data_IF_211527408097
#
_entry.id   IF_211527408097
#
_cell.length_a   1.000
_cell.length_b   1.000
_cell.length_c   1.000
_cell.angle_alpha   90.00
_cell.angle_beta   90.00
_cell.angle_gamma   90.00
#
_symmetry.space_group_name_H-M   'P 1'
#
loop_
_entity.id
_entity.type
_entity.pdbx_description
1 polymer ?
#
# COMPACT_ATOMS: atom_id res chain seq x y z
N UNK A 1 47.57 -2.50 3.51
CA UNK A 1 46.52 -2.90 2.27
C UNK A 1 44.93 -2.60 2.14
N UNK A 2 44.07 -1.75 2.35
CA UNK A 2 43.00 -1.37 1.90
C UNK A 2 42.43 -2.13 0.78
N UNK A 3 41.24 -3.27 0.90
CA UNK A 3 40.44 -3.58 -0.40
C UNK A 3 39.36 -2.99 -0.37
N UNK A 4 39.66 -2.50 -1.77
CA UNK A 4 38.14 -1.23 -1.87
C UNK A 4 36.89 -2.48 -2.25
N UNK A 5 36.21 -2.80 -1.34
CA UNK A 5 34.65 -3.54 -1.63
C UNK A 5 33.56 -2.71 -2.28
N UNK A 6 34.13 -2.90 -3.50
CA UNK A 6 32.90 -2.31 -4.67
C UNK A 6 31.82 -3.01 -4.62
N UNK A 7 30.58 -2.61 -3.93
CA UNK A 7 29.23 -3.17 -3.59
C UNK A 7 28.48 -2.44 -4.77
N UNK A 8 28.28 -3.48 -5.91
CA UNK A 8 27.36 -3.14 -7.15
C UNK A 8 26.35 -3.32 -6.55
N UNK A 9 25.64 -1.77 -6.26
CA UNK A 9 23.93 -1.93 -6.19
C UNK A 9 23.39 -2.40 -7.29
N UNK A 10 23.01 -3.34 -7.58
CA UNK A 10 21.78 -4.22 -8.57
C UNK A 10 20.89 -2.88 -7.99
N UNK A 11 20.83 -2.45 -9.38
CA UNK A 11 19.59 -1.25 -9.71
C UNK A 11 18.44 -2.19 -9.99
N UNK A 12 17.79 -2.45 -9.25
CA UNK A 12 16.31 -3.65 -9.33
C UNK A 12 15.71 -3.19 -10.20
N UNK A 13 15.56 -3.37 -11.32
CA UNK A 13 14.65 -3.22 -12.55
C UNK A 13 13.33 -2.87 -12.02
N UNK A 14 12.66 -1.70 -12.03
CA UNK A 14 11.73 -1.46 -11.31
C UNK A 14 10.65 -1.95 -12.24
N UNK A 15 9.66 -3.14 -12.56
CA UNK A 15 8.87 -3.41 -13.33
C UNK A 15 7.91 -2.70 -13.21
N UNK A 16 7.76 -1.99 -14.35
CA UNK A 16 6.42 -0.80 -14.84
C UNK A 16 5.33 -1.50 -13.77
N UNK A 17 4.90 -1.04 -13.09
CA UNK A 17 3.78 -1.26 -12.14
C UNK A 17 2.52 -0.75 -12.69
N UNK A 18 1.80 -1.75 -14.03
CA UNK A 18 0.68 -1.02 -14.66
C UNK A 18 -0.68 -0.63 -13.33
N UNK A 19 -0.92 1.16 -14.13
CA UNK A 19 -1.47 1.74 -13.06
C UNK A 19 -2.91 1.23 -12.79
N UNK A 20 -3.56 0.47 -13.60
CA UNK A 20 -4.80 -0.32 -13.54
C UNK A 20 -4.94 -1.08 -12.98
N UNK A 21 -3.25 -2.07 -12.94
CA UNK A 21 -3.83 -2.82 -11.85
C UNK A 21 -3.66 -2.54 -10.29
N UNK A 22 -3.17 -1.10 -10.07
CA UNK A 22 -3.31 -0.74 -8.73
C UNK A 22 -4.42 -0.39 -8.34
N UNK A 23 -5.47 0.30 -9.44
CA UNK A 23 -6.41 0.87 -9.26
C UNK A 23 -7.84 0.11 -9.17
N UNK A 24 -7.52 -1.45 -9.93
CA UNK A 24 -8.82 -2.68 -9.55
C UNK A 24 -8.31 -3.24 -8.28
N UNK A 25 -7.32 -3.10 -8.29
CA UNK A 25 -6.72 -3.65 -6.66
C UNK A 25 -7.55 -2.64 -5.01
N UNK A 26 -7.08 -1.54 -5.67
CA UNK A 26 -7.79 -0.07 -4.93
C UNK A 26 -9.48 -0.95 -4.28
N UNK A 27 -9.96 -0.69 -5.27
CA UNK A 27 -11.34 -0.74 -5.82
C UNK A 27 -11.86 -2.32 -4.88
N UNK A 28 -11.00 -3.04 -5.37
CA UNK A 28 -11.76 -4.72 -5.34
C UNK A 28 -11.34 -4.77 -3.12
N UNK A 29 -10.60 -4.12 -2.95
CA UNK A 29 -9.84 -4.41 -1.67
C UNK A 29 -10.85 -3.06 -0.88
N UNK A 30 -11.36 -2.16 -1.11
CA UNK A 30 -12.36 -0.93 -0.75
C UNK A 30 -13.78 -1.50 -0.88
N UNK A 31 -14.21 -2.52 -1.47
CA UNK A 31 -15.40 -3.29 -1.25
C UNK A 31 -15.12 -3.97 -0.24
N UNK A 32 -14.10 -5.16 -0.58
CA UNK A 32 -13.38 -6.05 0.61
C UNK A 32 -14.12 -5.74 2.31
N UNK A 33 -13.26 -4.24 2.35
CA UNK A 33 -13.39 -3.75 3.77
C UNK A 33 -14.51 -3.47 4.06
N UNK A 34 -15.23 -2.80 2.87
CA UNK A 34 -16.86 -2.30 3.69
C UNK A 34 -17.75 -3.90 3.94
N UNK A 35 -17.67 -4.48 3.16
CA UNK A 35 -18.34 -6.21 3.03
C UNK A 35 -17.60 -6.55 4.54
N UNK A 36 -16.48 -6.58 5.22
CA UNK A 36 -16.10 -7.04 6.40
C UNK A 36 -16.73 -6.04 7.31
N UNK A 37 -16.89 -4.59 7.23
CA UNK A 37 -17.25 -3.52 8.03
C UNK A 37 -19.06 -4.47 8.68
N UNK A 38 -19.49 -4.18 7.03
CA UNK A 38 -21.28 -4.70 7.28
C UNK A 38 -21.19 -6.11 7.47
N UNK A 39 -20.56 -7.04 7.72
CA UNK A 39 -21.21 -8.62 7.90
C UNK A 39 -20.22 -8.50 9.41
N UNK A 40 -19.84 -7.69 10.37
CA UNK A 40 -18.93 -7.56 11.22
C UNK A 40 -17.82 -8.80 11.40
N UNK A 41 -17.19 -9.12 10.15
CA UNK A 41 -16.24 -10.25 10.06
C UNK A 41 -15.04 -10.20 9.04
N UNK A 42 -14.67 -11.03 8.85
CA UNK A 42 -13.14 -11.19 8.29
C UNK A 42 -12.88 -12.25 7.33
N UNK A 43 -12.16 -12.43 6.37
CA UNK A 43 -11.87 -14.09 5.42
C UNK A 43 -10.53 -13.99 6.42
N UNK A 44 -10.62 -14.75 7.06
CA UNK A 44 -9.14 -15.94 7.64
C UNK A 44 -8.55 -16.85 7.05
N UNK A 45 -7.62 -16.60 6.52
CA UNK A 45 -7.18 -17.80 5.91
C UNK A 45 -7.01 -19.15 5.70
N UNK A 46 -6.94 -20.25 5.58
CA UNK A 46 -7.36 -21.50 5.92
C UNK A 46 -8.62 -22.07 7.33
N UNK A 47 -9.32 -20.79 7.46
CA UNK A 47 -10.30 -20.97 8.38
C UNK A 47 -11.67 -20.34 7.94
N UNK A 48 -11.80 -19.71 6.63
CA UNK A 48 -12.58 -19.24 5.67
C UNK A 48 -13.27 -17.73 6.78
N UNK A 49 -14.30 -17.38 6.62
CA UNK A 49 -15.03 -16.20 6.78
C UNK A 49 -15.60 -16.36 8.70
N UNK A 50 -14.80 -15.58 9.68
CA UNK A 50 -14.91 -15.51 10.61
C UNK A 50 -15.41 -14.60 11.34
N UNK A 51 -16.37 -14.02 12.25
CA UNK A 51 -16.75 -13.12 12.74
C UNK A 51 -15.90 -12.14 13.58
N UNK A 52 -16.15 -10.60 13.93
CA UNK A 52 -15.14 -10.10 14.66
C UNK A 52 -15.02 -10.48 15.69
N UNK A 53 -15.83 -11.15 16.65
CA UNK A 53 -15.83 -11.48 17.80
C UNK A 53 -14.99 -13.00 18.19
N UNK A 54 -15.12 -13.91 17.38
CA UNK A 54 -13.87 -15.10 17.13
C UNK A 54 -12.55 -14.98 16.87
N UNK A 55 -12.37 -13.48 16.10
CA UNK A 55 -10.82 -12.72 15.33
C UNK A 55 -10.71 -11.66 15.24
N UNK A 56 -10.82 -10.97 16.19
CA UNK A 56 -10.95 -9.51 16.41
C UNK A 56 -9.20 -9.09 15.78
N UNK A 57 -8.37 -9.46 15.83
CA UNK A 57 -6.91 -9.38 15.25
C UNK A 57 -7.13 -9.00 13.73
N UNK A 58 -7.43 -10.18 13.27
CA UNK A 58 -7.58 -9.99 11.65
C UNK A 58 -8.35 -9.07 11.14
N UNK A 59 -9.64 -8.76 11.99
CA UNK A 59 -10.39 -7.81 11.44
C UNK A 59 -10.06 -6.70 11.28
N UNK A 60 -9.15 -6.12 12.90
CA UNK A 60 -8.62 -4.99 12.63
C UNK A 60 -7.83 -4.56 12.15
N UNK A 61 -6.90 -5.52 11.64
CA UNK A 61 -5.80 -5.67 10.95
C UNK A 61 -6.17 -5.17 9.02
N UNK A 62 -7.56 -5.68 8.33
CA UNK A 62 -7.87 -5.23 7.66
C UNK A 62 -8.42 -3.77 7.39
N UNK A 63 -8.60 -3.54 8.60
CA UNK A 63 -9.55 -2.39 8.67
C UNK A 63 -8.31 -0.91 8.67
N UNK A 64 -7.14 -1.25 9.56
CA UNK A 64 -6.32 -0.67 9.56
C UNK A 64 -5.54 -0.57 8.26
N UNK A 65 -5.43 -1.56 7.15
CA UNK A 65 -4.97 -1.64 5.85
C UNK A 65 -5.51 -0.79 5.12
N UNK A 66 -6.97 -1.52 5.20
CA UNK A 66 -7.94 -0.26 4.64
C UNK A 66 -7.94 1.53 4.52
N UNK A 67 -7.20 1.48 5.69
CA UNK A 67 -7.37 3.54 5.92
C UNK A 67 -5.55 3.77 5.40
N UNK A 68 -4.30 2.70 6.05
CA UNK A 68 -3.25 3.41 5.57
C UNK A 68 -2.84 2.86 4.46
N UNK A 69 -3.20 1.92 3.40
CA UNK A 69 -3.00 2.12 2.00
C UNK A 69 -3.35 3.57 1.00
N UNK A 70 -4.71 3.62 1.18
CA UNK A 70 -4.92 4.89 0.36
C UNK A 70 -4.21 6.23 0.75
N UNK A 71 -4.01 6.54 2.56
CA UNK A 71 -3.44 7.24 2.89
C UNK A 71 -1.86 7.01 2.50
N UNK A 72 -1.30 6.67 2.56
CA UNK A 72 0.13 6.50 1.99
C UNK A 72 -0.11 6.67 0.14
N UNK A 73 -1.10 6.42 -0.10
CA UNK A 73 -0.49 6.46 -2.21
C UNK A 73 -0.90 7.88 -1.85
N UNK A 74 -1.86 8.70 -1.41
CA UNK A 74 -2.31 10.11 -1.23
C UNK A 74 -0.87 11.13 -0.59
N UNK A 75 -0.41 10.95 0.20
CA UNK A 75 0.73 11.35 0.82
C UNK A 75 1.78 11.42 -0.50
N UNK A 76 2.15 10.13 -0.80
CA UNK A 76 3.44 10.54 -1.58
C UNK A 76 3.06 11.09 -3.17
N UNK A 77 1.86 10.96 -3.18
CA UNK A 77 1.15 11.75 -4.96
C UNK A 77 1.46 13.40 -4.41
N UNK A 78 0.99 14.06 -2.86
CA UNK A 78 1.33 15.08 -2.44
C UNK A 78 2.56 15.30 -2.71
N UNK A 79 3.39 14.77 -2.17
CA UNK A 79 4.70 14.54 -1.93
C UNK A 79 5.97 15.38 -3.28
N UNK A 80 4.89 14.04 -4.46
CA UNK A 80 5.44 14.54 -5.50
C UNK A 80 5.01 15.76 -6.22
N UNK A 81 3.80 16.05 -6.23
CA UNK A 81 3.88 17.70 -6.88
C UNK A 81 4.64 18.31 -5.95
N UNK A 82 4.66 18.62 -4.85
CA UNK A 82 5.46 19.48 -4.18
C UNK A 82 7.08 19.36 -4.56
N UNK A 83 7.37 18.49 -4.34
CA UNK A 83 9.14 17.99 -4.93
C UNK A 83 9.15 18.67 -6.54
N UNK A 84 8.26 18.43 -7.18
CA UNK A 84 8.22 18.95 -8.74
C UNK A 84 7.63 20.40 -9.03
N UNK A 85 7.36 21.12 -7.92
CA UNK A 85 7.20 22.61 -7.87
C UNK A 85 8.50 23.35 -7.37
N UNK A 86 8.56 22.62 -6.42
CA UNK A 86 10.71 23.15 -6.45
C UNK A 86 11.69 22.92 -6.92
N UNK A 87 12.23 21.83 -8.13
CA UNK A 87 12.54 21.45 -8.89
C UNK A 87 12.34 22.63 -10.15
N UNK A 88 11.00 23.18 -10.26
CA UNK A 88 11.07 24.44 -11.44
C UNK A 88 11.07 25.18 -11.05
N UNK A 89 11.23 25.93 -9.74
CA UNK A 89 11.31 27.26 -9.48
C UNK A 89 13.11 27.33 -9.02
N UNK A 90 13.75 26.41 -9.04
CA UNK A 90 15.15 26.30 -8.75
C UNK A 90 15.76 26.20 -10.55
N UNK A 91 15.15 26.34 -11.51
CA UNK A 91 15.81 26.65 -12.80
C UNK A 91 14.77 27.74 -13.80
N UNK A 92 14.97 28.82 -12.59
CA UNK A 92 14.69 30.15 -12.78
C UNK A 92 15.71 30.94 -12.29
#
# INVERSE_FOLDING_TARGET
>A
MASKFSIKSSKSSTKSKNPLVVLLFLISFSIYTLYCIYHQGSFVRGLGWRSRADYPLSYNITLASGIILPTGIIVKHIFWHIKKKKNATMHI
#
